data_IF_516427781642
#
_entry.id   IF_516427781642
#
_cell.length_a   1.000
_cell.length_b   1.000
_cell.length_c   1.000
_cell.angle_alpha   90.00
_cell.angle_beta   90.00
_cell.angle_gamma   90.00
#
_symmetry.space_group_name_H-M   'P 1'
#
loop_
_entity.id
_entity.type
_entity.pdbx_description
1 polymer ?
#
# COMPACT_ATOMS: atom_id res chain seq x y z
N UNK A 1 -19.37 1.04 0.50
CA UNK A 1 -17.99 1.45 1.10
C UNK A 1 -16.71 0.83 -0.26
N UNK A 2 -15.85 1.88 -0.38
CA UNK A 2 -14.58 1.43 -1.12
C UNK A 2 -14.31 0.36 -0.86
N UNK A 3 -13.78 -0.76 -1.99
CA UNK A 3 -12.95 -1.54 -1.78
C UNK A 3 -11.47 -1.70 -2.42
N UNK A 4 -10.64 -1.09 -1.20
CA UNK A 4 -8.98 -0.75 -1.47
C UNK A 4 -8.22 -2.02 -1.66
N UNK A 5 -6.98 -2.58 -2.12
CA UNK A 5 -5.96 -3.14 -2.58
C UNK A 5 -4.70 -2.90 -2.78
N UNK A 6 -3.78 -3.43 -2.56
CA UNK A 6 -2.50 -3.31 -3.15
C UNK A 6 -2.04 -4.02 -3.53
N UNK A 7 -0.90 -4.39 -4.56
CA UNK A 7 -0.32 -5.54 -4.97
C UNK A 7 1.23 -5.53 -4.20
N UNK A 8 0.88 -6.49 -2.84
CA UNK A 8 2.11 -6.76 -1.89
C UNK A 8 2.49 -7.97 -2.36
N UNK A 9 2.17 -8.85 -3.81
CA UNK A 9 2.82 -9.95 -4.29
C UNK A 9 4.29 -10.02 -4.47
N UNK A 10 4.54 -11.17 -5.82
CA UNK A 10 5.83 -11.30 -6.40
C UNK A 10 7.03 -11.79 -5.38
N UNK A 11 8.15 -11.57 -5.73
CA UNK A 11 9.71 -11.86 -5.96
C UNK A 11 10.28 -10.77 -5.15
N UNK A 12 11.05 -10.87 -3.60
CA UNK A 12 11.30 -10.07 -3.05
C UNK A 12 11.84 -8.62 -3.26
N UNK A 13 12.33 -8.53 -4.96
CA UNK A 13 12.85 -6.94 -4.88
C UNK A 13 11.27 -6.48 -5.77
N UNK A 14 10.44 -7.00 -6.05
CA UNK A 14 9.20 -6.50 -6.59
C UNK A 14 8.17 -5.82 -5.25
N UNK A 15 8.62 -7.08 -4.37
CA UNK A 15 7.62 -6.59 -3.11
C UNK A 15 8.08 -5.27 -2.58
N UNK A 16 9.49 -4.82 -2.49
CA UNK A 16 10.12 -3.91 -1.84
C UNK A 16 9.60 -2.74 -3.34
N UNK A 17 9.88 -2.71 -4.30
CA UNK A 17 9.24 -1.67 -4.77
C UNK A 17 8.61 -1.27 -4.87
N UNK A 18 7.49 -1.99 -4.88
CA UNK A 18 5.65 -2.08 -5.03
C UNK A 18 5.82 -1.04 -3.28
N UNK A 19 6.12 -1.86 -1.82
CA UNK A 19 6.40 -1.29 -0.89
C UNK A 19 6.43 0.48 -0.75
N UNK A 20 7.70 0.72 -1.45
CA UNK A 20 8.66 1.89 -1.59
C UNK A 20 7.64 3.03 -2.23
N UNK A 21 6.82 2.40 -3.71
CA UNK A 21 5.61 3.18 -4.11
C UNK A 21 4.63 3.66 -3.50
N UNK A 22 3.79 2.57 -2.47
CA UNK A 22 3.21 2.53 -1.84
C UNK A 22 3.04 3.99 -0.66
N UNK A 23 4.59 3.61 -0.33
CA UNK A 23 4.74 4.90 1.18
C UNK A 23 4.84 6.08 0.14
N UNK A 24 5.65 6.44 -0.67
CA UNK A 24 5.52 7.41 -1.23
C UNK A 24 4.18 7.92 -2.31
N UNK A 25 3.13 7.08 -2.59
CA UNK A 25 1.61 7.35 -2.91
C UNK A 25 0.91 8.18 -1.78
N UNK A 26 1.28 7.33 -0.45
CA UNK A 26 0.32 7.23 1.22
C UNK A 26 0.61 8.79 1.46
N UNK A 27 2.45 9.34 1.38
CA UNK A 27 2.88 10.57 1.65
C UNK A 27 2.10 11.82 0.97
N UNK A 28 1.57 11.03 -0.36
CA UNK A 28 0.84 12.94 -0.97
C UNK A 28 -0.28 12.74 -1.09
N UNK A 29 -0.95 11.60 -0.26
CA UNK A 29 -2.49 11.71 0.17
C UNK A 29 -2.81 12.71 1.30
N UNK A 30 -3.40 13.93 0.96
CA UNK A 30 -4.02 14.71 2.03
C UNK A 30 -4.59 13.66 3.26
N UNK A 31 -5.19 12.97 2.63
CA UNK A 31 -6.32 12.03 3.80
C UNK A 31 -5.17 11.34 4.52
N UNK A 32 -4.12 10.95 4.19
CA UNK A 32 -2.97 10.43 5.05
C UNK A 32 -2.39 10.76 5.39
N UNK A 33 -1.76 11.98 5.57
CA UNK A 33 -0.37 13.03 5.96
C UNK A 33 -0.19 13.07 6.97
N UNK A 34 -1.21 12.96 7.66
CA UNK A 34 -1.50 13.36 9.21
C UNK A 34 -2.53 12.69 9.81
N UNK A 35 -1.83 11.27 9.91
CA UNK A 35 -2.93 10.06 10.01
C UNK A 35 -3.37 10.44 11.87
N UNK A 36 -4.42 9.58 12.34
CA UNK A 36 -4.57 9.94 13.93
C UNK A 36 -3.96 8.77 13.76
N UNK A 37 -3.44 9.19 15.83
CA UNK A 37 -2.75 7.93 16.23
C UNK A 37 -2.98 6.69 16.41
N UNK A 38 -3.66 6.35 15.50
CA UNK A 38 -4.65 5.00 16.24
C UNK A 38 -4.21 4.43 14.72
N UNK A 39 -3.87 5.02 13.73
CA UNK A 39 -3.47 4.96 12.50
C UNK A 39 -1.97 5.02 12.29
N UNK A 40 -1.56 3.45 10.93
CA UNK A 40 -0.24 3.74 11.23
C UNK A 40 0.60 4.46 10.34
N UNK A 41 1.53 5.56 11.00
CA UNK A 41 2.22 7.10 10.88
C UNK A 41 3.14 6.30 9.58
N UNK A 42 3.21 7.20 8.76
CA UNK A 42 4.18 7.24 7.83
C UNK A 42 5.41 6.53 7.57
N UNK A 43 6.25 7.45 9.16
CA UNK A 43 7.48 7.34 9.95
C UNK A 43 7.70 5.48 9.98
N UNK A 44 6.39 5.08 10.95
CA UNK A 44 6.36 3.60 11.05
C UNK A 44 6.48 3.02 10.07
N UNK A 45 5.82 3.01 9.02
CA UNK A 45 5.88 2.54 7.33
C UNK A 45 7.33 2.08 7.13
N UNK A 46 7.68 3.57 7.02
CA UNK A 46 9.43 3.55 6.55
C UNK A 46 10.19 2.97 7.16
N UNK A 47 10.10 2.48 8.61
CA UNK A 47 10.79 1.67 9.53
C UNK A 47 10.38 0.17 8.97
N UNK A 48 9.31 0.26 8.62
CA UNK A 48 9.17 -1.68 8.33
C UNK A 48 9.91 -1.75 6.76
N UNK A 49 9.85 -1.01 6.26
CA UNK A 49 10.41 -0.79 4.19
C UNK A 49 12.07 -1.08 4.78
N UNK A 50 12.71 -0.30 5.56
CA UNK A 50 13.88 -0.18 6.14
C UNK A 50 14.27 -1.58 6.66
N UNK A 51 13.78 -1.99 7.47
CA UNK A 51 14.22 -3.55 8.18
C UNK A 51 13.81 -4.35 7.22
N UNK A 52 12.72 -4.48 5.67
CA UNK A 52 12.63 -5.35 5.25
C UNK A 52 13.90 -5.29 4.08
N UNK A 53 13.90 -4.09 3.70
CA UNK A 53 15.69 -3.91 3.02
C UNK A 53 16.81 -4.80 3.13
N UNK A 54 16.68 -3.93 4.68
CA UNK A 54 17.96 -4.33 4.84
C UNK A 54 18.13 -6.15 5.48
N UNK A 55 17.53 -7.01 5.37
CA UNK A 55 16.68 -8.59 5.85
C UNK A 55 16.78 -8.83 4.38
N UNK A 56 16.41 -8.20 3.00
CA UNK A 56 16.80 -8.36 2.00
C UNK A 56 17.95 -8.63 1.28
N UNK A 57 19.12 -7.91 1.83
CA UNK A 57 20.35 -7.58 1.14
C UNK A 57 21.39 -8.76 2.25
N UNK A 58 20.87 -8.78 3.28
CA UNK A 58 21.34 -9.82 4.28
C UNK A 58 20.82 -11.29 3.61
N UNK A 59 20.08 -11.33 2.95
CA UNK A 59 19.73 -12.65 2.56
C UNK A 59 20.21 -13.81 1.36
N UNK A 60 21.06 -12.26 0.80
CA UNK A 60 21.84 -12.82 -0.72
C UNK A 60 22.59 -13.96 -0.41
N UNK A 61 23.31 -14.22 0.90
CA UNK A 61 24.33 -15.28 0.81
C UNK A 61 23.77 -16.72 1.19
N UNK A 62 21.98 -16.72 0.72
CA UNK A 62 21.50 -17.86 0.71
C UNK A 62 21.49 -18.68 2.06
N UNK A 63 21.70 -17.98 3.42
CA UNK A 63 21.69 -18.18 5.10
C UNK A 63 20.10 -18.64 5.04
N UNK A 64 19.43 -19.68 5.58
CA UNK A 64 18.51 -20.46 5.56
C UNK A 64 17.72 -18.92 7.18
N UNK A 65 18.68 -18.67 7.81
CA UNK A 65 18.09 -18.10 9.13
C UNK A 65 17.79 -16.31 8.25
N UNK A 66 18.49 -16.09 7.71
CA UNK A 66 18.61 -14.68 7.09
C UNK A 66 16.84 -14.49 6.09
N UNK A 67 16.76 -15.71 5.32
CA UNK A 67 15.61 -15.94 3.90
C UNK A 67 14.66 -15.78 6.03
N UNK A 68 14.41 -16.45 6.05
CA UNK A 68 13.47 -17.00 7.18
C UNK A 68 13.16 -15.13 8.21
N UNK A 69 14.43 -14.29 8.32
CA UNK A 69 14.21 -13.29 8.89
C UNK A 69 13.51 -11.87 7.91
N UNK A 70 13.95 -12.03 6.51
CA UNK A 70 13.57 -11.52 5.41
C UNK A 70 11.48 -11.98 5.52
N UNK A 71 11.51 -13.10 5.34
CA UNK A 71 10.50 -13.53 5.14
C UNK A 71 8.89 -12.81 6.64
N UNK A 72 9.71 -13.20 7.71
CA UNK A 72 8.94 -12.37 8.94
C UNK A 72 8.79 -10.90 8.53
N UNK A 73 9.57 -10.61 8.06
CA UNK A 73 9.76 -9.10 7.87
C UNK A 73 8.88 -8.65 7.13
N UNK A 74 8.47 -8.99 5.52
CA UNK A 74 7.59 -9.43 4.88
C UNK A 74 6.23 -9.25 5.61
N UNK A 75 6.05 -10.13 6.10
CA UNK A 75 4.84 -10.58 6.67
C UNK A 75 4.86 -9.31 7.81
N UNK A 76 5.25 -8.85 8.37
CA UNK A 76 5.42 -7.57 9.39
C UNK A 76 4.25 -6.34 8.42
N UNK A 77 5.77 -5.81 7.63
CA UNK A 77 5.27 -4.71 6.54
C UNK A 77 3.83 -5.09 5.45
N UNK A 78 3.75 -6.47 5.32
CA UNK A 78 2.00 -6.37 5.27
C UNK A 78 0.85 -6.17 5.83
N UNK A 79 1.73 -6.67 7.47
CA UNK A 79 0.40 -6.77 8.00
C UNK A 79 0.14 -5.22 8.13
N UNK A 80 1.46 -4.02 8.55
CA UNK A 80 1.03 -2.59 8.50
C UNK A 80 0.78 -2.34 7.02
N UNK A 81 0.44 -2.35 6.11
CA UNK A 81 0.07 -1.78 4.83
C UNK A 81 -1.54 -2.68 4.48
N UNK A 82 -1.91 -3.67 5.46
CA UNK A 82 -3.07 -4.10 6.10
C UNK A 82 -4.01 -2.61 6.49
N UNK A 83 -3.47 -2.77 7.30
CA UNK A 83 -3.68 -1.63 8.32
C UNK A 83 -4.42 -0.04 8.19
N UNK A 84 -3.01 0.67 7.13
CA UNK A 84 -3.38 1.24 6.20
C UNK A 84 -4.72 1.05 5.64
N UNK A 85 -4.34 0.12 4.68
CA UNK A 85 -5.95 0.25 3.85
C UNK A 85 -7.18 0.22 4.47
N UNK A 86 -6.99 -0.91 5.58
CA UNK A 86 -8.45 -1.02 6.55
C UNK A 86 -8.98 0.40 6.62
N UNK A 87 -7.58 1.67 7.76
CA UNK A 87 -8.02 3.06 7.74
C UNK A 87 -8.71 3.55 7.02
N UNK A 88 -7.84 3.39 5.77
CA UNK A 88 -8.65 4.37 4.36
C UNK A 88 -9.66 3.94 3.97
N UNK A 89 -10.07 2.66 4.01
CA UNK A 89 -11.92 2.39 3.72
C UNK A 89 -12.67 2.56 4.54
N UNK A 90 -12.08 3.26 5.75
CA UNK A 90 -13.18 3.67 6.77
C UNK A 90 -13.15 5.00 6.31
N UNK A 91 -12.05 5.92 6.38
CA UNK A 91 -12.31 7.44 5.89
C UNK A 91 -12.45 8.10 4.23
N UNK A 92 -11.89 7.15 3.46
CA UNK A 92 -11.77 7.71 2.13
C UNK A 92 -13.27 8.07 1.31
N UNK A 93 -13.85 8.91 0.56
CA UNK A 93 -14.97 9.20 0.14
C UNK A 93 -14.84 8.77 -1.68
N UNK A 94 -16.15 9.05 -1.98
CA UNK A 94 -15.30 8.94 -3.34
C UNK A 94 -14.52 9.85 -4.22
N UNK A 95 -14.67 10.98 -3.65
CA UNK A 95 -13.95 11.93 -4.36
C UNK A 95 -12.24 12.02 -4.49
N UNK A 96 -11.89 11.11 -3.12
CA UNK A 96 -10.81 11.05 -3.21
C UNK A 96 -10.44 9.64 -3.72
N UNK A 97 -11.13 9.06 -4.79
CA UNK A 97 -10.44 7.96 -5.81
C UNK A 97 -9.65 8.28 -6.74
N UNK A 98 -9.48 9.36 -7.03
CA UNK A 98 -8.52 9.83 -8.09
C UNK A 98 -7.17 10.34 -7.96
N UNK A 99 -7.18 10.15 -6.42
CA UNK A 99 -5.79 10.79 -5.72
C UNK A 99 -5.41 9.05 -5.21
N UNK A 100 -6.45 7.89 -5.18
CA UNK A 100 -6.27 6.67 -4.34
C UNK A 100 -4.98 6.05 -5.58
N UNK A 101 -5.74 5.94 -6.73
CA UNK A 101 -5.32 5.60 -7.55
C UNK A 101 -3.93 6.15 -8.39
N UNK A 102 -4.02 7.30 -8.02
CA UNK A 102 -2.31 8.26 -8.25
C UNK A 102 -1.97 7.51 -7.19
N UNK A 103 -2.07 7.48 -5.99
CA UNK A 103 -0.86 6.41 -5.33
C UNK A 103 -0.28 5.47 -5.58
N UNK A 104 -1.20 4.77 -6.36
CA UNK A 104 -0.94 3.50 -6.81
C UNK A 104 -1.93 2.16 -6.27
N UNK A 105 -3.23 2.93 -5.28
CA UNK A 105 -3.79 2.50 -4.45
C UNK A 105 -5.25 1.64 -5.45
N UNK A 106 -5.65 0.32 -5.45
CA UNK A 106 -6.14 0.05 -6.31
C UNK A 106 -7.85 0.19 -6.04
N UNK A 107 -9.08 0.78 -6.39
CA UNK A 107 -10.35 0.21 -5.84
C UNK A 107 -11.03 -0.35 -6.78
N UNK A 108 -11.28 -1.52 -6.26
CA UNK A 108 -12.63 -2.54 -6.86
C UNK A 108 -13.62 -2.17 -6.46
N UNK A 109 -14.44 -2.53 -7.23
CA UNK A 109 -16.28 -2.36 -7.52
C UNK A 109 -16.86 -1.34 -8.00
N UNK A 110 -16.22 -0.36 -8.91
CA UNK A 110 -16.95 0.23 -9.41
C UNK A 110 -17.19 -0.54 -11.46
N UNK A 111 -17.38 -1.09 -11.88
CA UNK A 111 -17.97 -1.64 -13.18
C UNK A 111 -18.05 -0.12 -13.93
N UNK A 112 -17.56 0.78 -15.19
CA UNK A 112 -17.47 2.03 -15.51
C UNK A 112 -19.14 2.37 -15.62
N UNK A 113 -19.61 3.37 -14.42
CA UNK A 113 -20.79 4.02 -15.30
C UNK A 113 -20.61 4.55 -16.75
N UNK A 114 -20.30 3.79 -17.20
CA UNK A 114 -20.92 4.68 -18.64
C UNK A 114 -21.93 5.77 -18.39
N UNK A 115 -21.61 6.67 -18.20
CA UNK A 115 -22.19 8.50 -18.40
C UNK A 115 -22.61 7.74 -20.21
N UNK A 116 -23.54 7.04 -20.46
CA UNK A 116 -24.33 7.25 -22.04
C UNK A 116 -24.66 8.65 -21.75
N UNK A 117 -24.05 9.66 -22.59
CA UNK A 117 -24.73 10.92 -22.91
C UNK A 117 -25.52 10.72 -23.89
N UNK A 118 -26.67 10.57 -23.45
CA UNK A 118 -27.45 10.54 -24.73
C UNK A 118 -27.37 12.07 -25.32
N UNK A 119 -26.62 12.48 -26.20
CA UNK A 119 -27.33 13.85 -27.24
C UNK A 119 -28.72 14.16 -27.71
N UNK A 120 -29.40 14.93 -27.11
CA UNK A 120 -30.86 15.52 -28.21
C UNK A 120 -30.95 15.81 -29.28
N UNK A 121 -31.72 14.47 -30.33
CA UNK A 121 -31.60 14.99 -32.23
C UNK A 121 -32.52 16.43 -32.23
#
# INVERSE_FOLDING_TARGET
MLRLSLDLSGKPAVFLSNSLRYHNGLSSLAIYRNPPDQAVSLARLKEGIDLYELKMESSINYDRLQIKLRDDARKQLTDLFKKVIAYLQMVATEEDIPALMQAGIEVKGRAPRKKTVVAPA
#
